data_IF_086257662780
#
_entry.id   IF_086257662780
#
_cell.length_a   1.000
_cell.length_b   1.000
_cell.length_c   1.000
_cell.angle_alpha   90.00
_cell.angle_beta   90.00
_cell.angle_gamma   90.00
#
_symmetry.space_group_name_H-M   'P 1'
#
loop_
_entity.id
_entity.type
_entity.pdbx_description
1 polymer ?
#
# COMPACT_ATOMS: atom_id res chain seq x y z
N UNK A 1 -11.55 4.91 -47.45
CA UNK A 1 -9.99 5.17 -47.08
C UNK A 1 -10.19 5.86 -45.68
N UNK A 2 -11.14 7.63 -46.52
CA UNK A 2 -11.20 8.21 -45.68
C UNK A 2 -11.95 8.11 -44.32
N UNK A 3 -13.30 7.14 -44.44
CA UNK A 3 -14.00 6.94 -42.99
C UNK A 3 -13.03 6.38 -41.86
N UNK A 4 -12.26 5.09 -41.97
CA UNK A 4 -11.59 4.20 -41.17
C UNK A 4 -10.30 5.36 -40.25
N UNK A 5 -9.52 6.17 -41.49
CA UNK A 5 -8.53 7.41 -40.90
C UNK A 5 -9.42 8.44 -39.94
N UNK A 6 -10.79 8.18 -39.86
CA UNK A 6 -11.45 9.64 -38.82
C UNK A 6 -12.23 8.69 -37.44
N UNK A 7 -12.10 7.44 -38.02
CA UNK A 7 -12.32 6.60 -36.58
C UNK A 7 -11.27 6.36 -35.99
N UNK A 8 -10.26 5.74 -36.17
CA UNK A 8 -8.42 6.23 -35.19
C UNK A 8 -8.29 7.67 -35.16
N UNK A 9 -8.53 8.40 -35.45
CA UNK A 9 -8.44 9.25 -34.77
C UNK A 9 -8.91 9.40 -33.51
N UNK A 10 -10.21 9.24 -33.85
CA UNK A 10 -10.88 9.69 -32.40
C UNK A 10 -11.17 8.83 -31.35
N UNK A 11 -10.38 7.18 -31.58
CA UNK A 11 -9.95 6.49 -30.55
C UNK A 11 -8.63 6.85 -30.18
N UNK A 12 -7.98 7.59 -30.76
CA UNK A 12 -6.67 8.72 -30.06
C UNK A 12 -6.66 9.10 -29.58
N UNK A 13 -7.66 10.07 -29.82
CA UNK A 13 -8.34 11.50 -28.92
C UNK A 13 -8.96 10.88 -27.62
N UNK A 14 -9.86 10.00 -27.43
CA UNK A 14 -10.52 9.61 -26.44
C UNK A 14 -9.66 8.79 -25.89
N UNK A 15 -8.35 8.34 -25.78
CA UNK A 15 -7.26 8.13 -25.11
C UNK A 15 -6.63 9.25 -24.18
N UNK A 16 -6.29 10.23 -24.83
CA UNK A 16 -5.47 10.92 -24.12
C UNK A 16 -6.39 11.94 -23.12
N UNK A 17 -7.61 12.33 -22.93
CA UNK A 17 -8.24 12.33 -22.28
C UNK A 17 -9.06 11.66 -21.53
N UNK A 18 -8.91 10.36 -21.25
CA UNK A 18 -9.33 9.41 -20.12
C UNK A 18 -8.16 9.60 -18.88
N UNK A 19 -6.83 9.78 -19.22
CA UNK A 19 -5.69 9.71 -18.30
C UNK A 19 -5.50 10.36 -16.99
N UNK A 20 -6.26 12.18 -17.03
CA UNK A 20 -5.47 12.50 -15.89
C UNK A 20 -6.70 12.44 -14.19
N UNK A 21 -6.35 11.53 -13.35
CA UNK A 21 -6.88 11.55 -12.33
C UNK A 21 -6.40 12.99 -11.80
N UNK A 22 -7.72 13.57 -11.55
CA UNK A 22 -8.19 14.48 -10.67
C UNK A 22 -7.46 14.76 -9.46
N UNK A 23 -5.82 14.49 -9.27
CA UNK A 23 -5.31 14.60 -7.97
C UNK A 23 -5.81 16.10 -7.17
N UNK A 24 -6.51 16.30 -6.52
CA UNK A 24 -6.61 17.21 -5.38
C UNK A 24 -5.94 17.19 -5.13
N UNK A 25 -5.45 18.22 -4.07
CA UNK A 25 -4.18 18.56 -3.45
C UNK A 25 -4.98 18.42 -1.86
N UNK A 26 -4.77 17.59 -0.65
CA UNK A 26 -5.44 17.88 0.23
C UNK A 26 -4.13 18.57 1.13
N UNK A 27 -4.37 19.46 2.09
CA UNK A 27 -3.58 20.24 3.11
C UNK A 27 -4.10 19.76 4.24
N UNK A 28 -2.85 18.78 5.26
CA UNK A 28 -3.19 18.92 6.87
C UNK A 28 -2.11 19.27 7.33
N UNK A 29 -2.53 20.22 8.49
CA UNK A 29 -1.41 21.07 9.61
C UNK A 29 -1.81 19.92 10.67
N UNK A 30 -0.62 19.01 10.51
CA UNK A 30 0.04 18.31 11.56
C UNK A 30 0.36 19.26 12.94
N UNK A 31 0.49 18.25 13.82
CA UNK A 31 0.65 19.21 14.97
C UNK A 31 2.82 19.13 15.43
N UNK A 32 3.31 18.67 14.75
CA UNK A 32 4.54 18.39 14.79
C UNK A 32 5.12 17.67 13.67
N UNK A 33 6.32 17.77 13.73
CA UNK A 33 7.38 17.25 12.74
C UNK A 33 7.61 15.56 13.09
N UNK A 34 7.55 14.59 12.03
CA UNK A 34 7.65 13.31 12.16
C UNK A 34 9.37 13.24 12.66
N UNK A 35 9.49 12.20 13.26
CA UNK A 35 10.55 11.63 13.88
C UNK A 35 11.49 11.14 13.27
N UNK A 36 10.91 10.37 12.06
CA UNK A 36 11.76 9.41 11.01
C UNK A 36 10.07 8.68 10.58
N UNK A 37 10.31 7.81 9.77
CA UNK A 37 9.52 7.64 8.17
C UNK A 37 9.79 5.99 8.34
N UNK A 38 10.40 4.99 9.08
CA UNK A 38 10.38 3.61 9.59
C UNK A 38 9.11 3.88 10.63
N UNK A 39 8.08 2.99 10.96
CA UNK A 39 7.32 3.25 11.78
C UNK A 39 7.45 2.64 13.24
N UNK A 40 8.42 1.25 12.81
CA UNK A 40 8.70 0.12 14.26
C UNK A 40 9.34 0.62 15.27
N UNK A 41 10.83 1.58 15.49
CA UNK A 41 11.18 1.83 16.76
C UNK A 41 10.28 3.38 17.25
N UNK A 42 9.39 3.78 16.34
CA UNK A 42 8.65 5.31 16.95
C UNK A 42 7.40 4.54 17.50
N UNK A 43 6.60 5.65 18.36
CA UNK A 43 5.59 5.57 18.99
C UNK A 43 4.49 6.93 19.11
N UNK A 44 4.87 7.82 18.65
CA UNK A 44 4.35 9.42 18.19
C UNK A 44 3.12 9.47 17.12
N UNK A 45 2.07 9.77 17.19
CA UNK A 45 0.37 9.51 16.55
C UNK A 45 1.00 10.23 15.27
N UNK A 46 2.19 11.70 15.33
CA UNK A 46 2.88 12.81 14.13
C UNK A 46 3.48 11.71 13.07
N UNK A 47 4.31 11.24 13.55
CA UNK A 47 4.88 9.59 13.36
C UNK A 47 4.64 8.49 12.19
N UNK A 48 3.24 8.26 12.47
CA UNK A 48 2.45 7.30 12.57
C UNK A 48 1.96 8.13 11.23
N UNK A 49 1.07 9.06 11.23
CA UNK A 49 0.74 10.08 10.29
C UNK A 49 1.23 10.37 9.15
N UNK A 50 2.47 10.19 9.52
CA UNK A 50 3.48 10.67 8.60
C UNK A 50 4.29 9.74 7.53
N UNK A 51 3.90 8.09 8.23
CA UNK A 51 4.72 6.80 7.48
C UNK A 51 3.45 6.08 7.10
N UNK A 52 3.52 5.65 8.76
CA UNK A 52 2.52 4.13 8.65
C UNK A 52 0.96 4.17 7.60
N UNK A 53 0.29 5.13 7.92
CA UNK A 53 -1.04 5.49 7.73
C UNK A 53 -1.04 5.51 6.75
N UNK A 54 0.15 6.08 5.80
CA UNK A 54 0.05 6.59 4.49
C UNK A 54 0.96 6.36 3.19
N UNK A 55 1.83 5.36 3.85
CA UNK A 55 3.13 4.94 3.34
C UNK A 55 3.05 3.57 3.07
N UNK A 56 2.73 2.68 3.84
CA UNK A 56 2.90 1.31 4.42
C UNK A 56 1.48 0.40 4.23
N UNK A 57 1.48 -0.70 4.58
CA UNK A 57 0.21 -1.80 5.11
C UNK A 57 0.43 -2.69 5.60
N UNK A 58 -0.23 -3.20 6.35
CA UNK A 58 -0.44 -4.29 7.61
C UNK A 58 -0.87 -5.49 6.73
N UNK A 59 -0.62 -6.77 7.30
CA UNK A 59 -1.06 -7.94 7.07
C UNK A 59 -2.11 -8.18 6.75
N UNK A 60 -2.75 -7.42 8.09
CA UNK A 60 -4.04 -7.02 8.44
C UNK A 60 -4.51 -5.47 8.66
N UNK A 61 -5.72 -5.23 8.29
CA UNK A 61 -5.99 -3.71 8.49
C UNK A 61 -7.41 -3.32 9.33
N UNK A 62 -7.75 -2.31 10.28
CA UNK A 62 -8.89 -1.91 10.45
C UNK A 62 -10.14 -1.11 9.34
N UNK A 63 -11.40 -1.65 9.55
CA UNK A 63 -12.29 -0.67 8.72
C UNK A 63 -11.76 0.47 9.07
N UNK A 64 -12.15 1.64 8.31
CA UNK A 64 -12.37 3.02 8.61
C UNK A 64 -12.93 3.60 9.63
N UNK A 65 -13.18 3.84 10.83
CA UNK A 65 -13.43 4.85 11.38
C UNK A 65 -14.27 3.49 13.11
N UNK A 66 -13.66 2.10 13.04
CA UNK A 66 -14.15 1.36 13.30
C UNK A 66 -12.71 0.40 13.87
N UNK A 67 -12.86 -0.14 14.84
CA UNK A 67 -11.76 -1.79 15.54
C UNK A 67 -12.30 -3.02 14.74
N UNK A 68 -13.20 -3.15 14.32
CA UNK A 68 -13.28 -4.26 13.24
C UNK A 68 -12.23 -4.47 12.25
N UNK A 69 -11.58 -5.97 12.28
CA UNK A 69 -10.61 -6.61 11.79
C UNK A 69 -10.88 -6.90 10.26
N UNK A 70 -9.92 -6.21 9.47
CA UNK A 70 -10.57 -6.45 7.64
C UNK A 70 -9.20 -7.25 6.61
N UNK A 71 -8.86 -7.72 6.11
CA UNK A 71 -7.87 -8.42 4.87
C UNK A 71 -7.25 -6.97 4.72
N UNK A 72 -5.91 -6.88 4.55
CA UNK A 72 -4.59 -5.94 4.52
C UNK A 72 -3.50 -6.90 3.17
N UNK A 73 -2.63 -7.04 3.42
CA UNK A 73 -1.89 -7.69 2.86
C UNK A 73 -2.12 -9.20 2.50
N UNK A 74 -2.67 -9.78 3.58
CA UNK A 74 -3.44 -10.80 3.26
C UNK A 74 -4.30 -11.13 2.95
N UNK A 75 -5.08 -11.82 2.03
CA UNK A 75 -6.73 -11.65 1.51
C UNK A 75 -7.00 -12.78 2.28
N UNK A 76 -6.70 -13.74 3.07
CA UNK A 76 -7.00 -14.61 3.88
C UNK A 76 -6.09 -15.00 5.05
N UNK A 77 -6.74 -15.45 6.71
CA UNK A 77 -5.98 -15.78 7.17
C UNK A 77 -6.77 -17.26 8.37
N UNK A 78 -6.00 -18.11 8.42
CA UNK A 78 -6.49 -19.08 9.69
C UNK A 78 -6.14 -19.56 10.52
N UNK A 79 -6.83 -19.53 11.95
CA UNK A 79 -5.69 -19.89 13.29
C UNK A 79 -6.23 -21.21 13.34
N UNK A 80 -5.20 -21.92 14.29
CA UNK A 80 -5.01 -23.20 14.60
C UNK A 80 -6.30 -23.20 15.67
N UNK A 81 -7.16 -24.44 16.05
CA UNK A 81 -7.80 -25.22 17.26
C UNK A 81 -7.26 -24.96 18.49
N UNK A 82 -5.79 -24.47 18.34
CA UNK A 82 -5.33 -24.07 19.70
C UNK A 82 -5.04 -22.76 19.72
N UNK A 83 -5.12 -21.87 18.74
CA UNK A 83 -4.80 -20.89 18.95
C UNK A 83 -3.05 -20.33 18.91
N UNK A 84 -2.51 -21.38 18.55
CA UNK A 84 -0.75 -21.12 18.70
C UNK A 84 -0.02 -21.04 17.15
N UNK A 85 -1.26 -21.41 15.64
CA UNK A 85 -0.22 -21.02 14.89
C UNK A 85 -1.46 -20.25 13.88
N UNK A 86 -0.89 -19.06 13.17
CA UNK A 86 -1.65 -18.16 12.42
C UNK A 86 -1.16 -18.23 10.76
N UNK A 87 -2.03 -18.53 9.75
CA UNK A 87 -1.51 -18.82 8.55
C UNK A 87 -1.83 -18.01 7.55
N UNK A 88 -1.35 -16.76 7.19
CA UNK A 88 -1.65 -15.96 5.80
C UNK A 88 -1.27 -16.24 4.61
N UNK A 89 -2.37 -15.92 4.09
CA UNK A 89 -2.30 -16.33 2.50
C UNK A 89 -2.27 -14.94 2.00
N UNK A 90 -1.19 -14.63 1.64
CA UNK A 90 -0.66 -13.20 1.19
C UNK A 90 -1.14 -12.87 -0.54
N UNK A 91 -1.67 -11.47 -0.31
CA UNK A 91 -2.07 -11.37 -1.90
C UNK A 91 -1.25 -11.03 -2.69
N UNK A 92 -1.39 -11.66 -4.09
CA UNK A 92 -0.51 -11.69 -4.73
C UNK A 92 -0.36 -10.81 -5.45
N UNK A 93 0.87 -10.25 -6.26
CA UNK A 93 1.05 -8.66 -7.76
C UNK A 93 1.14 -7.32 -6.73
N UNK A 94 1.22 -7.44 -5.56
CA UNK A 94 1.02 -6.45 -4.67
C UNK A 94 2.83 -5.92 -4.89
N UNK A 95 2.48 -4.83 -5.32
CA UNK A 95 3.79 -3.97 -5.76
C UNK A 95 4.71 -2.82 -4.47
N UNK A 96 6.26 -2.76 -4.66
CA UNK A 96 6.37 -1.90 -3.70
C UNK A 96 6.41 -0.39 -4.38
N UNK A 97 6.95 0.76 -3.76
CA UNK A 97 6.96 2.14 -4.59
C UNK A 97 8.05 1.87 -5.01
N UNK A 98 8.23 2.81 -5.98
CA UNK A 98 8.81 3.15 -7.06
C UNK A 98 9.49 4.45 -6.88
N UNK A 99 10.86 4.69 -6.63
CA UNK A 99 11.58 6.14 -6.11
C UNK A 99 12.89 6.11 -7.09
N UNK A 100 13.49 7.31 -7.42
CA UNK A 100 14.82 7.42 -8.24
C UNK A 100 15.84 6.81 -7.54
N UNK A 101 15.80 6.57 -5.85
CA UNK A 101 16.63 5.36 -5.57
C UNK A 101 16.41 4.22 -5.15
N UNK A 102 15.21 3.60 -5.83
CA UNK A 102 14.73 2.09 -5.42
C UNK A 102 13.58 2.14 -6.72
N UNK A 103 13.86 0.60 -7.60
CA UNK A 103 13.16 0.25 -8.11
C UNK A 103 13.11 -1.17 -7.52
N UNK A 104 11.98 -1.42 -7.13
CA UNK A 104 11.86 -3.13 -6.93
C UNK A 104 11.58 -3.99 -8.40
N UNK A 105 12.07 -5.15 -8.24
CA UNK A 105 12.65 -6.06 -9.40
C UNK A 105 11.27 -7.55 -8.75
N UNK A 106 10.64 -7.15 -7.85
CA UNK A 106 9.90 -8.72 -7.75
C UNK A 106 8.55 -7.99 -6.89
N UNK A 107 7.48 -8.54 -7.01
CA UNK A 107 6.11 -7.98 -6.21
C UNK A 107 6.77 -8.91 -4.35
N UNK A 108 6.00 -8.31 -3.51
CA UNK A 108 5.36 -8.39 -1.94
C UNK A 108 5.79 -10.06 -2.15
N UNK A 109 6.27 -10.49 -1.72
CA UNK A 109 6.48 -12.19 -0.92
C UNK A 109 6.69 -12.52 0.48
N UNK A 110 6.77 -13.85 1.14
CA UNK A 110 6.92 -13.99 2.76
C UNK A 110 8.16 -13.40 2.85
N UNK A 111 9.25 -12.46 2.22
CA UNK A 111 10.31 -12.36 2.93
C UNK A 111 10.13 -11.31 3.27
N UNK A 112 9.26 -10.19 2.51
CA UNK A 112 9.34 -9.08 3.42
C UNK A 112 8.44 -9.07 4.40
N UNK A 113 7.47 -9.98 4.79
CA UNK A 113 6.79 -10.12 6.21
C UNK A 113 7.96 -10.57 7.06
N UNK A 114 8.35 -11.55 6.91
CA UNK A 114 9.81 -12.24 7.51
C UNK A 114 10.62 -11.17 8.50
N UNK A 115 11.51 -10.38 7.18
CA UNK A 115 11.99 -9.24 7.39
C UNK A 115 11.68 -8.28 8.26
N UNK A 116 10.61 -7.65 8.19
CA UNK A 116 9.69 -6.86 8.75
C UNK A 116 9.92 -7.32 10.66
N UNK A 117 9.33 -8.24 10.88
CA UNK A 117 8.83 -8.84 12.24
C UNK A 117 10.53 -9.11 12.67
N UNK A 118 11.58 -10.03 12.13
CA UNK A 118 13.03 -10.70 12.59
C UNK A 118 13.51 -9.65 12.82
N UNK A 119 13.51 -8.24 12.00
CA UNK A 119 14.44 -7.02 12.84
C UNK A 119 14.31 -6.19 13.99
N UNK A 120 13.07 -7.07 14.35
CA UNK A 120 12.54 -6.24 15.81
C UNK A 120 12.45 -7.18 16.67
N UNK A 121 12.79 -8.34 16.20
CA UNK A 121 13.01 -9.80 17.36
C UNK A 121 14.85 -9.78 17.41
N UNK A 122 15.33 -9.72 16.44
CA UNK A 122 16.64 -10.15 17.08
C UNK A 122 17.73 -8.78 17.06
#
# INVERSE_FOLDING_TARGET
MKKKLTFAAALLAASVLGGMANAKQLVYCSEASPAGFDPSPWSGGNDFDASSRTIYSRLVEFEHGKTTIKPGLAESWTVSDDGLEYTFKLRPGVKFQTTDYFTPTRDLNADDVIFSFERQWK
#
